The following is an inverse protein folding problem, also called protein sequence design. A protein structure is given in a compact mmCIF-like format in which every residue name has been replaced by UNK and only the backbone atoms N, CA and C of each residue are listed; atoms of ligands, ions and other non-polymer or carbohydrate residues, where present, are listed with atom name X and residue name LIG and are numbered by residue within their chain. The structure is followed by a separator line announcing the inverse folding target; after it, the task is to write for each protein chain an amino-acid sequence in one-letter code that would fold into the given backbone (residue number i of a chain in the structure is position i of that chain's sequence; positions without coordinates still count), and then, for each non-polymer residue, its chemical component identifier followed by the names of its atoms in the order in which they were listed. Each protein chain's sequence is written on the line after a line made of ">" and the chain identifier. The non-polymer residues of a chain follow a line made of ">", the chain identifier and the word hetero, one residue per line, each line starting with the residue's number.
data_IF_256847859706
#
_entry.id   IF_256847859706
#
_cell.length_a   1.000
_cell.length_b   1.000
_cell.length_c   1.000
_cell.angle_alpha   90.00
_cell.angle_beta   90.00
_cell.angle_gamma   90.00
#
_symmetry.space_group_name_H-M   'P 1'
#
loop_
_entity.id
_entity.type
_entity.pdbx_description
1 polymer ?
#
# COMPACT_ATOMS: atom_id res chain seq x y z
N UNK A 1 22.83 26.09 10.03
CA UNK A 1 21.90 24.87 10.09
C UNK A 1 21.86 23.96 8.71
N UNK A 2 21.78 22.89 9.65
CA UNK A 2 21.78 21.98 8.19
C UNK A 2 20.52 21.77 7.85
N UNK A 3 19.94 21.99 7.19
CA UNK A 3 18.39 21.26 6.79
C UNK A 3 18.52 19.80 6.51
N UNK A 4 17.51 19.38 7.58
CA UNK A 4 17.67 17.72 7.84
C UNK A 4 16.55 17.93 6.46
N UNK A 5 17.20 17.41 5.33
CA UNK A 5 15.60 16.99 4.68
C UNK A 5 15.15 15.79 4.72
N UNK A 6 13.64 15.86 4.72
CA UNK A 6 13.00 14.70 5.01
C UNK A 6 12.81 13.71 4.20
N UNK A 7 13.35 12.48 4.47
CA UNK A 7 13.26 11.81 3.29
C UNK A 7 11.63 11.59 2.58
N UNK A 8 11.28 11.29 1.32
CA UNK A 8 10.10 10.83 0.86
C UNK A 8 9.50 9.78 0.69
N UNK A 9 8.21 9.38 0.72
CA UNK A 9 7.88 7.85 0.42
C UNK A 9 8.38 7.52 -0.57
N UNK A 10 8.71 7.83 -2.39
CA UNK A 10 9.23 7.67 -3.41
C UNK A 10 10.37 7.41 -3.01
N UNK A 11 11.36 7.91 -2.29
CA UNK A 11 12.32 7.85 -1.70
C UNK A 11 13.05 6.39 -1.25
N UNK A 12 11.94 6.39 0.50
CA UNK A 12 11.65 5.12 1.18
C UNK A 12 11.44 4.18 0.40
N UNK A 13 10.81 4.13 -0.63
CA UNK A 13 9.69 2.60 -1.21
C UNK A 13 10.35 2.61 -2.93
N UNK A 14 10.64 4.00 -3.76
CA UNK A 14 11.49 3.42 -4.66
C UNK A 14 12.09 1.77 -5.09
N UNK A 15 12.58 0.90 -4.39
CA UNK A 15 13.19 -0.25 -4.66
C UNK A 15 11.44 -1.37 -4.65
N UNK A 16 10.52 -1.21 -4.34
CA UNK A 16 9.06 -1.79 -3.89
C UNK A 16 8.19 -1.66 -4.91
N UNK A 17 8.38 0.02 -5.55
CA UNK A 17 7.00 0.43 -6.03
C UNK A 17 6.74 -0.41 -7.80
N UNK A 18 7.84 -0.89 -8.24
CA UNK A 18 7.54 -1.50 -9.13
C UNK A 18 7.05 -3.21 -8.65
N UNK A 19 7.07 -3.75 -7.79
CA UNK A 19 6.53 -4.93 -7.33
C UNK A 19 5.15 -5.13 -7.34
N UNK A 20 4.78 -6.04 -8.17
CA UNK A 20 3.38 -6.90 -7.91
C UNK A 20 3.04 -8.20 -7.52
N UNK A 21 2.80 -7.74 -5.78
CA UNK A 21 2.42 -8.83 -4.20
C UNK A 21 1.47 -9.24 -4.20
N UNK A 22 1.11 -10.18 -3.44
CA UNK A 22 -0.03 -10.27 -2.91
C UNK A 22 -0.46 -9.37 -1.78
N UNK A 23 -1.39 -8.62 -1.52
CA UNK A 23 -1.73 -7.36 -0.32
C UNK A 23 -1.23 -7.81 0.81
N UNK A 24 -1.00 -8.85 1.42
CA UNK A 24 -0.38 -9.15 2.59
C UNK A 24 1.35 -9.17 3.21
N UNK A 25 1.89 -9.55 1.48
CA UNK A 25 3.49 -9.05 1.65
C UNK A 25 3.73 -7.98 0.97
N UNK A 26 3.07 -7.16 0.61
CA UNK A 26 3.05 -5.46 0.64
C UNK A 26 2.98 -5.08 1.97
N UNK A 27 2.31 -5.54 2.56
CA UNK A 27 2.00 -5.11 3.95
C UNK A 27 3.33 -5.06 5.01
N UNK A 28 4.21 -6.28 5.19
CA UNK A 28 5.27 -6.64 5.78
C UNK A 28 6.05 -6.30 5.00
N UNK A 29 6.15 -6.07 3.95
CA UNK A 29 7.26 -4.91 3.33
C UNK A 29 7.15 -3.77 4.17
N UNK A 30 6.22 -2.83 3.80
CA UNK A 30 5.67 -1.42 4.27
C UNK A 30 6.66 -1.53 5.55
N UNK A 31 5.62 -2.22 6.70
CA UNK A 31 5.79 -2.33 7.53
C UNK A 31 7.71 -2.30 8.21
N UNK A 32 8.07 -3.58 7.70
CA UNK A 32 9.47 -3.95 7.93
C UNK A 32 10.24 -2.57 7.38
N UNK A 33 10.31 -2.06 6.52
CA UNK A 33 10.75 -0.81 5.78
C UNK A 33 10.69 0.35 7.07
N UNK A 34 9.06 0.58 7.41
CA UNK A 34 9.37 1.58 8.62
C UNK A 34 9.94 1.11 9.54
N UNK A 35 9.47 -0.07 10.32
CA UNK A 35 10.38 -0.35 11.55
C UNK A 35 11.56 -0.24 11.46
N UNK A 36 12.65 -0.52 9.91
CA UNK A 36 13.97 -0.80 10.11
C UNK A 36 14.71 1.00 10.07
N UNK A 37 13.78 1.91 10.00
CA UNK A 37 14.03 3.75 9.58
C UNK A 37 13.42 4.20 11.04
N UNK A 38 12.84 3.56 12.19
CA UNK A 38 12.44 3.45 13.41
C UNK A 38 10.92 4.61 12.79
N UNK A 39 10.37 4.52 12.02
CA UNK A 39 9.62 5.33 11.72
C UNK A 39 8.26 4.46 12.68
N UNK A 40 7.36 5.56 12.92
CA UNK A 40 6.16 5.24 13.48
C UNK A 40 5.26 5.37 12.60
N UNK A 41 4.09 3.60 12.74
CA UNK A 41 2.80 3.03 12.09
C UNK A 41 2.07 2.28 12.28
N UNK A 42 0.71 2.45 11.85
CA UNK A 42 -0.04 1.74 12.14
C UNK A 42 -0.61 1.04 11.06
N UNK A 43 -0.99 -0.36 11.23
CA UNK A 43 -1.39 -1.30 10.14
C UNK A 43 -2.97 -1.38 10.93
N UNK A 44 -3.78 -1.33 9.22
CA UNK A 44 -5.59 -1.99 9.52
C UNK A 44 -5.52 -2.53 8.26
N UNK A 45 -6.45 -3.44 8.83
CA UNK A 45 -7.63 -3.56 7.63
C UNK A 45 -8.91 -3.32 7.74
N UNK A 46 -8.73 -2.40 6.69
CA UNK A 46 -10.51 -1.38 6.77
C UNK A 46 -11.32 -1.35 5.20
N UNK A 47 -12.47 -1.27 5.05
CA UNK A 47 -13.23 -1.05 4.25
C UNK A 47 -13.34 0.07 4.09
N UNK A 48 -12.80 0.25 1.96
CA UNK A 48 -12.69 1.01 1.69
C UNK A 48 -13.84 1.57 0.29
N UNK A 49 -14.26 2.34 -0.04
CA UNK A 49 -14.47 2.73 -1.70
C UNK A 49 -13.36 2.38 -2.41
N UNK A 50 -13.65 1.82 -3.42
CA UNK A 50 -12.71 1.63 -4.38
C UNK A 50 -12.66 2.79 -5.31
N UNK A 51 -13.55 4.00 -5.43
CA UNK A 51 -13.22 4.81 -5.87
C UNK A 51 -12.41 5.58 -5.57
N UNK A 52 -12.18 5.99 -4.38
CA UNK A 52 -10.45 6.69 -3.83
C UNK A 52 -9.51 6.27 -4.68
N UNK A 53 -9.05 4.97 -5.27
CA UNK A 53 -8.28 4.38 -6.09
C UNK A 53 -8.03 4.69 -7.81
N UNK A 54 -9.56 4.86 -8.00
CA UNK A 54 -9.67 4.85 -9.47
C UNK A 54 -9.23 6.24 -10.09
N UNK A 55 -8.89 7.50 -9.43
CA UNK A 55 -8.46 8.59 -9.59
C UNK A 55 -7.05 8.73 -10.84
N UNK A 56 -6.33 7.39 -11.16
CA UNK A 56 -4.83 6.93 -11.45
C UNK A 56 -5.49 6.25 -13.07
N UNK A 57 -6.31 5.96 -13.21
CA UNK A 57 -6.73 5.29 -14.56
C UNK A 57 -8.30 5.84 -15.19
N UNK A 58 -7.21 7.40 -16.38
CA UNK A 58 -8.06 7.44 -17.65
C UNK A 58 -8.22 6.12 -18.46
N UNK A 59 -9.15 5.77 -18.54
CA UNK A 59 -9.89 5.16 -19.53
C UNK A 59 -11.51 5.50 -19.95
N UNK A 60 -11.36 6.30 -21.05
CA UNK A 60 -12.88 6.65 -21.32
C UNK A 60 -13.69 5.48 -21.73
N UNK A 61 -14.47 4.92 -20.72
CA UNK A 61 -15.94 4.36 -21.52
C UNK A 61 -17.01 4.40 -20.82
N UNK A 62 -17.96 5.50 -21.54
CA UNK A 62 -19.04 6.36 -21.09
C UNK A 62 -20.28 4.61 -19.67
N UNK A 63 -20.42 4.98 -19.13
CA UNK A 63 -22.74 5.12 -19.11
C UNK A 63 -22.94 5.66 -17.72
N UNK A 64 -23.67 6.34 -18.08
CA UNK A 64 -25.04 7.07 -16.92
C UNK A 64 -25.26 7.12 -15.88
N UNK A 65 -25.27 8.09 -14.95
CA UNK A 65 -25.95 8.03 -13.94
C UNK A 65 -27.32 7.49 -13.83
N UNK A 66 -27.90 5.84 -13.06
CA UNK A 66 -28.82 5.87 -12.11
C UNK A 66 -28.56 4.58 -11.67
N UNK A 67 -28.86 4.74 -9.87
CA UNK A 67 -29.60 3.55 -9.21
C UNK A 67 -27.77 3.84 -8.75
N UNK A 68 -27.73 4.14 -7.10
CA UNK A 68 -26.81 4.27 -6.31
C UNK A 68 -26.55 2.82 -5.75
N UNK A 69 -26.96 1.94 -6.39
CA UNK A 69 -26.08 0.32 -5.44
C UNK A 69 -25.34 0.47 -4.28
N UNK A 70 -25.57 0.12 -3.38
CA UNK A 70 -24.45 -0.19 -2.07
C UNK A 70 -23.36 0.20 -2.70
N UNK A 71 -22.39 0.96 -2.01
CA UNK A 71 -21.15 1.53 -1.85
C UNK A 71 -20.38 -0.29 -1.82
N UNK A 72 -19.88 -0.86 -2.78
CA UNK A 72 -19.02 -2.08 -2.63
C UNK A 72 -18.26 -2.13 -2.26
N UNK A 73 -17.74 -1.95 -0.84
CA UNK A 73 -16.95 -1.80 -0.02
C UNK A 73 -16.09 -2.82 -0.23
N UNK A 74 -14.61 -2.94 -0.15
CA UNK A 74 -13.79 -4.01 -0.19
C UNK A 74 -12.50 -3.63 0.90
N UNK A 75 -12.59 -4.52 1.51
CA UNK A 75 -11.31 -4.76 2.75
C UNK A 75 -9.73 -4.47 2.06
N UNK A 76 -8.94 -3.50 2.38
CA UNK A 76 -7.74 -3.43 2.39
C UNK A 76 -6.79 -3.26 3.53
N UNK A 77 -5.49 -3.18 3.34
CA UNK A 77 -4.31 -3.53 4.05
C UNK A 77 -3.95 -1.53 4.08
N UNK A 78 -4.30 -1.42 4.86
CA UNK A 78 -3.72 0.33 5.21
C UNK A 78 -1.97 0.38 5.98
N UNK A 79 -1.37 1.13 6.13
CA UNK A 79 -0.52 2.00 7.40
C UNK A 79 -0.41 3.21 7.17
N UNK A 80 -0.71 3.90 8.36
CA UNK A 80 -0.61 4.99 8.40
C UNK A 80 0.69 5.02 8.85
N UNK A 81 0.75 6.55 8.38
CA UNK A 81 2.54 7.03 8.68
C UNK A 81 2.50 8.29 8.64
N UNK A 82 3.61 9.07 8.56
CA UNK A 82 3.96 9.82 8.56
C UNK A 82 3.94 10.40 7.09
N UNK A 83 4.38 9.96 6.03
CA UNK A 83 3.71 10.00 4.98
C UNK A 83 2.30 10.37 4.56
N UNK A 84 2.27 10.18 5.26
CA UNK A 84 0.21 9.90 4.62
C UNK A 84 -0.22 7.85 4.38
N UNK A 85 -1.43 8.01 4.57
CA UNK A 85 -1.87 6.55 4.40
C UNK A 85 -0.82 5.90 2.99
N UNK A 86 -0.46 4.65 3.41
CA UNK A 86 -0.03 3.75 2.55
C UNK A 86 -0.98 2.61 2.13
N UNK A 87 -1.51 2.38 1.10
CA UNK A 87 -2.23 1.24 0.80
C UNK A 87 -1.34 0.24 -0.13
N UNK A 88 -1.52 -0.88 0.93
CA UNK A 88 -0.75 -2.42 0.25
C UNK A 88 -1.84 -3.22 -0.83
N UNK A 89 -2.73 -2.94 -1.03
CA UNK A 89 -3.75 -3.89 -1.64
C UNK A 89 -4.99 -4.30 -0.93
N UNK A 90 -5.67 -4.63 -1.84
CA UNK A 90 -7.16 -5.44 -1.44
C UNK A 90 -6.40 -6.58 -0.61
N UNK A 91 -7.62 -7.03 0.35
CA UNK A 91 -7.68 -7.93 1.39
C UNK A 91 -7.48 -9.05 0.04
N UNK A 92 -6.66 -10.05 0.16
CA UNK A 92 -6.77 -11.56 -0.62
C UNK A 92 -6.60 -10.99 -2.27
N UNK A 93 -6.00 -9.76 -2.62
CA UNK A 93 -5.19 -9.73 -3.81
C UNK A 93 -4.00 -9.92 -3.77
N UNK A 94 -3.52 -10.62 -4.96
CA UNK A 94 -2.61 -11.24 -5.69
C UNK A 94 -1.25 -10.71 -6.50
N UNK A 95 -1.87 -9.85 -7.18
CA UNK A 95 -1.21 -8.67 -8.07
C UNK A 95 -1.56 -7.32 -7.36
N UNK A 96 -1.04 -6.53 -6.65
CA UNK A 96 -0.98 -5.60 -6.07
C UNK A 96 -0.34 -4.71 -5.37
N UNK A 97 0.35 -3.51 -5.69
CA UNK A 97 0.89 -2.54 -5.91
C UNK A 97 1.11 -1.53 -4.37
N UNK A 98 1.80 -1.24 -3.69
CA UNK A 98 2.48 0.18 -2.94
C UNK A 98 2.06 1.31 -3.20
N UNK A 99 0.53 1.70 -3.01
CA UNK A 99 0.81 3.12 -3.09
C UNK A 99 0.35 3.74 -1.79
N UNK A 100 1.05 5.44 -1.85
CA UNK A 100 0.68 6.54 -1.20
C UNK A 100 -0.71 6.89 -1.43
N UNK A 101 -1.79 7.49 -0.86
CA UNK A 101 -2.87 7.99 -0.79
C UNK A 101 -2.31 9.51 -0.74
N UNK A 102 -3.36 10.26 -1.96
CA UNK A 102 -2.15 11.87 -1.67
C UNK A 102 -3.63 12.32 -0.61
N UNK A 103 -2.77 13.26 -0.30
CA UNK A 103 -2.69 13.93 1.28
C UNK A 103 -4.32 14.98 0.68
N UNK A 104 -4.69 15.35 -0.52
CA UNK A 104 -5.63 16.21 -0.84
C UNK A 104 -7.16 15.25 -1.12
N UNK A 105 -6.97 14.02 -0.82
CA UNK A 105 -8.20 13.17 -0.68
C UNK A 105 -8.32 13.00 0.40
N UNK A 106 -9.91 12.65 0.79
CA UNK A 106 -11.15 13.07 1.88
C UNK A 106 -10.60 11.71 2.46
N UNK A 107 -9.93 12.57 4.13
CA UNK A 107 -9.68 11.73 5.31
C UNK A 107 -10.04 10.23 5.28
N UNK A 108 -9.30 9.29 5.63
CA UNK A 108 -9.79 7.52 5.81
C UNK A 108 -9.93 7.69 7.09
N UNK A 109 -11.50 7.02 7.09
CA UNK A 109 -11.34 7.25 8.30
C UNK A 109 -11.39 5.65 9.15
N UNK A 110 -9.73 5.31 10.08
CA UNK A 110 -9.24 4.57 10.43
C UNK A 110 -9.63 3.66 11.40
N UNK A 111 -10.97 4.47 12.22
CA UNK A 111 -11.76 4.11 13.36
C UNK A 111 -12.46 3.25 13.39
N UNK A 112 -12.73 2.40 12.03
CA UNK A 112 -13.37 1.73 11.72
C UNK A 112 -12.90 -0.03 11.42
N UNK A 113 -11.62 0.24 11.07
CA UNK A 113 -10.17 -0.53 10.69
C UNK A 113 -10.17 -1.28 11.87
N UNK A 114 -9.81 -2.84 11.61
CA UNK A 114 -9.03 -3.72 12.21
C UNK A 114 -8.10 -3.53 12.34
N UNK A 115 -6.87 -3.41 13.61
CA UNK A 115 -5.64 -3.48 13.43
C UNK A 115 -5.18 -4.46 13.27
N UNK A 116 -4.11 -4.81 12.44
CA UNK A 116 -3.04 -6.18 11.53
C UNK A 116 -1.61 -6.05 12.73
N UNK A 117 -1.91 -7.16 13.24
CA UNK A 117 -0.20 -7.37 13.61
C UNK A 117 0.47 -8.18 12.64
N UNK A 118 1.53 -7.95 12.67
CA UNK A 118 2.23 -8.09 11.27
C UNK A 118 3.19 -8.36 12.12
N UNK A 119 4.36 -9.56 11.68
CA UNK A 119 5.49 -9.68 11.88
C UNK A 119 6.42 -8.34 11.23
N UNK A 120 7.45 -8.14 12.15
CA UNK A 120 8.13 -7.46 11.34
C UNK A 120 9.70 -7.89 10.84
N UNK A 121 10.13 -7.97 9.56
CA UNK A 121 11.05 -8.82 8.81
C UNK A 121 12.05 -7.49 8.86
N UNK A 122 13.22 -7.75 9.05
CA UNK A 122 14.79 -7.08 8.35
C UNK A 122 14.63 -7.05 6.99
N UNK A 123 15.19 -5.58 7.00
CA UNK A 123 15.60 -5.46 5.72
C UNK A 123 16.38 -6.94 4.80
N UNK A 124 16.92 -7.71 5.23
CA UNK A 124 17.26 -8.85 4.37
C UNK A 124 16.34 -10.05 4.21
N UNK A 125 15.10 -9.65 5.39
CA UNK A 125 14.42 -10.83 5.02
C UNK A 125 13.54 -10.74 3.68
N UNK A 126 13.16 -8.98 3.69
CA UNK A 126 12.58 -8.39 2.75
C UNK A 126 13.14 -8.74 1.20
N UNK A 127 14.19 -8.43 1.49
CA UNK A 127 14.77 -8.61 -0.08
C UNK A 127 14.76 -10.13 -0.09
N UNK A 128 14.91 -11.14 0.23
CA UNK A 128 14.24 -12.12 -0.27
C UNK A 128 12.88 -12.10 -1.13
N UNK A 129 11.58 -11.98 -0.47
CA UNK A 129 10.88 -11.73 -0.73
C UNK A 129 10.67 -11.53 -2.03
N UNK A 130 11.68 -10.16 -2.82
CA UNK A 130 11.43 -9.45 -3.42
C UNK A 130 12.28 -10.28 -4.48
N UNK A 131 12.80 -10.96 -4.66
CA UNK A 131 13.57 -11.58 -5.63
C UNK A 131 12.32 -12.59 -6.23
N UNK A 132 11.91 -11.76 -7.44
CA UNK A 132 11.09 -12.11 -8.72
C UNK A 132 12.33 -13.47 -9.20
N UNK A 133 11.43 -14.47 -9.48
CA UNK A 133 12.61 -15.92 -9.78
C UNK A 133 13.85 -15.32 -10.83
N UNK A 134 14.86 -15.69 -10.56
CA UNK A 134 15.92 -15.54 -11.31
C UNK A 134 15.71 -16.59 -12.39
N UNK A 135 15.44 -16.09 -13.71
CA UNK A 135 14.97 -17.27 -14.81
C UNK A 135 15.98 -17.96 -14.52
N UNK A 136 16.13 -19.71 -14.29
CA UNK A 136 17.02 -20.65 -14.58
C UNK A 136 16.22 -21.06 -16.01
N UNK A 137 16.06 -20.18 -16.99
CA UNK A 137 15.67 -20.73 -18.45
C UNK A 137 16.41 -20.23 -18.95
N UNK A 138 17.71 -20.91 -18.57
CA UNK A 138 18.83 -21.37 -19.73
C UNK A 138 19.65 -22.46 -19.00
N UNK A 139 18.63 -24.00 -19.43
CA UNK A 139 19.76 -25.21 -19.49
C UNK A 139 19.38 -25.52 -21.10
#
# INVERSE_FOLDING_TARGET
>A
MAHSESITFEQVFQPYLHLRLAAFENLKIVVGVLAALEKHYSAFEIELNPQLFISQVEDKSSSSAEGKSPLNLKPYYIVETEFGNIVCGRTNGYEEAIKLIATDAEPIDLSSGKSVNVPILSLQQISFMCVETSHFDHC
#
